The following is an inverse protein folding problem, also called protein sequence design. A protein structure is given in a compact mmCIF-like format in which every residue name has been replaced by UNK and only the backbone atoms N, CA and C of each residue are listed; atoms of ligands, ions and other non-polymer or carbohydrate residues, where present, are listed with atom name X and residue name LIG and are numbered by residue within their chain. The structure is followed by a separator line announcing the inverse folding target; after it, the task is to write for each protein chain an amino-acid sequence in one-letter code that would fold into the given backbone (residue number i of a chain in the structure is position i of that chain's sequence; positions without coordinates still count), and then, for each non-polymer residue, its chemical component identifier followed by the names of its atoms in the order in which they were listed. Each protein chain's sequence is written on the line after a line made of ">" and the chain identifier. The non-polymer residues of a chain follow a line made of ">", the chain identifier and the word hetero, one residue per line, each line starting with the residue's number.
data_IF_903928560843
#
_entry.id   IF_903928560843
#
_cell.length_a   1.000
_cell.length_b   1.000
_cell.length_c   1.000
_cell.angle_alpha   90.00
_cell.angle_beta   90.00
_cell.angle_gamma   90.00
#
_symmetry.space_group_name_H-M   'P 1'
#
loop_
_entity.id
_entity.type
_entity.pdbx_description
1 polymer ?
#
# COMPACT_ATOMS: atom_id res chain seq x y z
N UNK A 1 3.47 12.69 -19.68
CA UNK A 1 1.98 12.98 -20.29
C UNK A 1 1.70 12.45 -21.23
N UNK A 2 1.24 10.69 -21.07
CA UNK A 2 0.83 9.91 -22.34
C UNK A 2 -0.54 10.41 -23.06
N UNK A 3 -0.21 10.64 -24.33
CA UNK A 3 -1.00 11.62 -25.32
C UNK A 3 -2.40 11.09 -25.97
N UNK A 4 -2.50 9.29 -25.27
CA UNK A 4 -4.26 9.33 -24.72
C UNK A 4 -4.73 9.69 -23.52
N UNK A 5 -3.79 9.30 -22.86
CA UNK A 5 -4.80 10.47 -21.48
C UNK A 5 -5.47 12.06 -21.97
N UNK A 6 -4.62 12.46 -22.57
CA UNK A 6 -5.23 13.93 -23.00
C UNK A 6 -6.28 13.93 -23.71
N UNK A 7 -7.16 12.90 -24.46
CA UNK A 7 -7.97 12.81 -24.66
C UNK A 7 -9.23 12.23 -24.01
N UNK A 8 -8.77 11.83 -22.48
CA UNK A 8 -9.97 11.18 -22.03
C UNK A 8 -10.01 10.07 -22.22
N UNK A 9 -9.29 8.84 -22.90
CA UNK A 9 -9.80 7.94 -23.14
C UNK A 9 -8.46 7.10 -22.75
N UNK A 10 -9.27 6.00 -21.81
CA UNK A 10 -8.67 4.86 -21.02
C UNK A 10 -8.69 4.02 -21.25
N UNK A 11 -7.72 2.95 -21.45
CA UNK A 11 -7.62 1.65 -22.10
C UNK A 11 -9.49 0.75 -21.29
N UNK A 12 -9.89 1.73 -20.05
CA UNK A 12 -10.66 0.67 -19.51
C UNK A 12 -11.83 1.25 -19.90
N UNK A 13 -12.44 2.14 -21.11
CA UNK A 13 -13.38 2.06 -22.03
C UNK A 13 -13.85 1.04 -22.88
N UNK A 14 -12.66 -0.06 -23.29
CA UNK A 14 -13.31 -0.94 -23.84
C UNK A 14 -12.93 -2.12 -23.36
N UNK A 15 -12.79 -1.67 -22.01
CA UNK A 15 -12.83 -2.95 -20.86
C UNK A 15 -14.71 -3.29 -20.32
N UNK A 16 -14.82 -4.75 -20.34
CA UNK A 16 -16.32 -4.82 -19.21
C UNK A 16 -15.72 -4.50 -17.96
N UNK A 17 -17.12 -4.50 -17.40
CA UNK A 17 -17.21 -4.28 -16.18
C UNK A 17 -16.50 -5.39 -14.91
N UNK A 18 -17.26 -6.56 -15.62
CA UNK A 18 -16.02 -8.05 -15.26
C UNK A 18 -15.03 -7.93 -15.35
N UNK A 19 -14.18 -7.44 -16.33
CA UNK A 19 -12.58 -7.38 -16.67
C UNK A 19 -11.85 -6.21 -16.03
N UNK A 20 -12.93 -5.31 -15.33
CA UNK A 20 -11.99 -3.98 -14.41
C UNK A 20 -12.46 -4.58 -12.92
N UNK A 21 -13.43 -5.43 -12.40
CA UNK A 21 -13.51 -6.27 -11.42
C UNK A 21 -12.57 -7.05 -10.99
N UNK A 22 -11.83 -7.39 -11.81
CA UNK A 22 -10.99 -8.92 -11.69
C UNK A 22 -9.46 -8.24 -11.71
N UNK A 23 -9.21 -7.34 -11.79
CA UNK A 23 -7.86 -6.16 -10.86
C UNK A 23 -8.49 -5.78 -9.71
N UNK A 24 -9.52 -6.21 -8.99
CA UNK A 24 -9.39 -5.74 -7.85
C UNK A 24 -9.71 -6.63 -6.58
N UNK A 25 -9.57 -6.50 -5.64
CA UNK A 25 -9.88 -7.48 -4.64
C UNK A 25 -11.60 -8.10 -4.76
N UNK A 26 -11.66 -8.86 -4.18
CA UNK A 26 -12.98 -9.78 -4.20
C UNK A 26 -13.63 -8.84 -3.16
N UNK A 27 -15.03 -9.20 -2.97
CA UNK A 27 -15.75 -8.41 -1.46
C UNK A 27 -15.79 -9.10 -0.39
N UNK A 28 -14.99 -10.19 -0.27
CA UNK A 28 -14.07 -10.64 0.71
C UNK A 28 -13.40 -10.11 1.39
N UNK A 29 -12.20 -9.25 0.72
CA UNK A 29 -10.91 -8.68 0.92
C UNK A 29 -11.71 -7.26 1.43
N UNK A 30 -12.55 -6.55 0.96
CA UNK A 30 -12.94 -5.71 0.34
C UNK A 30 -13.61 -4.70 1.78
N UNK A 31 -14.70 -5.33 2.80
CA UNK A 31 -15.03 -4.68 3.71
C UNK A 31 -14.38 -4.02 5.01
N UNK A 32 -14.21 -3.10 5.54
CA UNK A 32 -13.35 -2.51 6.37
C UNK A 32 -13.94 -3.15 7.81
N UNK A 33 -15.20 -3.41 8.03
CA UNK A 33 -15.59 -3.62 9.09
C UNK A 33 -15.48 -5.16 9.24
N UNK A 34 -15.50 -6.01 8.66
CA UNK A 34 -15.45 -7.73 8.23
C UNK A 34 -14.00 -7.48 8.51
N UNK A 35 -12.90 -6.68 8.01
CA UNK A 35 -11.21 -6.29 8.05
C UNK A 35 -11.23 -6.40 9.66
N UNK A 36 -11.86 -5.40 10.40
CA UNK A 36 -11.62 -4.76 11.64
C UNK A 36 -12.03 -6.14 12.63
N UNK A 37 -12.66 -6.69 12.18
CA UNK A 37 -13.63 -8.53 12.69
C UNK A 37 -12.64 -9.23 12.61
N UNK A 38 -11.48 -9.47 11.42
CA UNK A 38 -10.14 -10.29 11.67
C UNK A 38 -9.25 -10.53 12.80
N UNK A 39 -9.23 -8.69 13.59
CA UNK A 39 -7.99 -8.19 14.54
C UNK A 39 -8.19 -8.12 15.67
N UNK A 40 -7.04 -8.67 16.51
CA UNK A 40 -7.93 -8.49 18.05
C UNK A 40 -8.37 -7.28 18.40
N UNK A 41 -9.55 -7.39 19.28
CA UNK A 41 -10.19 -6.36 19.58
C UNK A 41 -9.40 -5.28 20.54
N UNK A 42 -8.10 -5.42 21.20
CA UNK A 42 -7.61 -4.87 21.82
C UNK A 42 -6.77 -3.73 20.57
N UNK A 43 -6.62 -4.42 19.83
CA UNK A 43 -5.54 -3.75 19.01
C UNK A 43 -6.85 -2.72 17.88
N UNK A 44 -8.08 -2.79 17.75
CA UNK A 44 -9.04 -2.23 17.12
C UNK A 44 -9.73 -0.85 18.29
N UNK A 45 -9.85 -1.80 19.30
CA UNK A 45 -10.19 -0.69 20.50
C UNK A 45 -9.26 0.50 20.77
N UNK A 46 -8.35 0.12 20.49
CA UNK A 46 -6.68 0.97 21.00
C UNK A 46 -6.69 1.76 19.58
N UNK A 47 -6.73 1.34 18.14
CA UNK A 47 -7.27 2.54 17.00
C UNK A 47 -7.99 3.56 17.34
N UNK A 48 -9.09 3.27 17.50
CA UNK A 48 -10.38 4.06 18.21
C UNK A 48 -10.36 5.32 19.14
N UNK A 49 -8.71 5.16 19.83
CA UNK A 49 -8.73 6.23 20.85
C UNK A 49 -7.50 7.35 19.81
N UNK A 50 -7.48 6.84 18.49
CA UNK A 50 -6.38 7.46 17.73
C UNK A 50 -4.99 7.81 17.84
N UNK A 51 -4.31 7.96 17.35
CA UNK A 51 -2.67 7.98 16.65
C UNK A 51 -1.95 8.69 18.00
N UNK A 52 -2.62 9.21 18.70
CA UNK A 52 -1.69 9.90 20.14
C UNK A 52 -1.88 8.78 21.05
N UNK A 53 -3.13 7.88 21.06
CA UNK A 53 -2.88 6.78 22.25
C UNK A 53 -1.94 6.12 21.66
N UNK A 54 -1.77 5.13 20.34
CA UNK A 54 -1.79 4.03 19.57
C UNK A 54 0.44 4.72 19.54
N UNK A 55 1.10 5.62 19.09
CA UNK A 55 2.13 5.94 18.65
C UNK A 55 2.79 5.37 19.40
N UNK A 56 3.79 4.70 18.66
CA UNK A 56 5.07 3.74 19.67
C UNK A 56 4.88 2.93 20.05
N UNK A 57 3.18 2.48 20.17
CA UNK A 57 2.90 0.99 21.46
C UNK A 57 3.00 -0.33 20.50
N UNK A 58 3.95 -1.06 21.55
CA UNK A 58 4.04 -2.50 20.78
C UNK A 58 2.97 -3.42 21.71
N UNK A 59 1.81 -3.96 20.43
CA UNK A 59 0.75 -4.82 21.21
C UNK A 59 0.99 -6.13 21.28
N UNK A 60 1.55 -7.13 22.21
CA UNK A 60 2.10 -8.20 22.67
C UNK A 60 0.38 -8.90 23.94
N UNK A 61 0.33 -10.74 22.91
CA UNK A 61 -1.17 -11.22 22.99
C UNK A 61 -0.54 -12.06 23.88
N UNK A 62 -0.40 -11.79 25.35
CA UNK A 62 0.24 -12.66 26.52
C UNK A 62 -1.22 -13.03 27.17
N UNK A 63 -2.70 -13.17 26.05
CA UNK A 63 -3.37 -13.93 26.49
C UNK A 63 -3.91 -14.82 25.56
N UNK A 64 -3.55 -15.93 25.82
CA UNK A 64 -3.94 -17.77 25.13
C UNK A 64 -5.76 -18.02 25.32
N UNK A 65 -6.49 -17.23 25.93
CA UNK A 65 -7.86 -17.14 25.57
C UNK A 65 -8.51 -16.12 24.46
N UNK A 66 -7.11 -15.22 23.40
CA UNK A 66 -7.88 -14.68 22.16
C UNK A 66 -7.75 -15.91 20.76
N UNK A 67 -7.86 -17.11 21.29
CA UNK A 67 -8.27 -17.99 20.34
C UNK A 67 -9.55 -17.95 19.06
N UNK A 68 -9.85 -17.25 18.62
CA UNK A 68 -10.78 -16.74 17.76
C UNK A 68 -10.22 -15.82 16.67
N UNK A 69 -9.72 -16.79 15.53
CA UNK A 69 -9.59 -15.31 14.92
C UNK A 69 -7.61 -15.15 14.13
N UNK A 70 -7.16 -15.59 12.79
CA UNK A 70 -5.93 -15.76 13.02
C UNK A 70 -4.34 -15.20 13.69
N UNK A 71 -3.82 -15.51 14.29
CA UNK A 71 -3.11 -15.13 14.94
C UNK A 71 -1.87 -14.27 14.71
N UNK A 72 -2.32 -12.95 15.30
CA UNK A 72 -0.77 -12.17 15.36
C UNK A 72 0.29 -12.71 16.58
N UNK A 73 1.13 -12.91 16.31
CA UNK A 73 2.30 -13.05 16.82
C UNK A 73 2.57 -12.44 18.51
N UNK A 74 3.06 -12.42 19.29
CA UNK A 74 3.51 -11.96 20.54
C UNK A 74 4.45 -11.02 20.30
N UNK A 75 4.25 -9.50 20.25
CA UNK A 75 5.66 -8.67 19.98
C UNK A 75 5.95 -8.60 18.25
N UNK A 76 4.90 -8.94 17.51
CA UNK A 76 5.03 -8.77 16.13
C UNK A 76 4.37 -7.17 15.57
N UNK A 77 3.60 -6.37 16.22
CA UNK A 77 2.69 -5.75 16.18
C UNK A 77 2.92 -4.48 16.75
N UNK A 78 3.23 -3.64 16.06
CA UNK A 78 3.87 -1.55 16.84
C UNK A 78 3.02 -1.13 16.22
N UNK A 79 2.50 0.26 16.86
CA UNK A 79 2.06 1.62 15.87
C UNK A 79 3.23 2.58 15.62
N UNK A 80 3.48 2.41 14.38
CA UNK A 80 4.18 3.49 13.91
C UNK A 80 4.05 4.92 14.53
N UNK A 81 4.99 5.52 14.92
CA UNK A 81 4.83 6.76 15.44
C UNK A 81 5.19 8.13 15.11
N UNK A 82 5.19 9.34 15.38
CA UNK A 82 6.43 10.65 14.92
C UNK A 82 7.45 10.22 15.12
N UNK A 83 7.78 9.39 16.17
CA UNK A 83 9.18 9.05 16.75
C UNK A 83 10.04 8.13 15.70
N UNK A 84 9.81 7.22 15.09
CA UNK A 84 9.78 6.42 14.10
C UNK A 84 10.67 7.20 12.79
N UNK A 85 11.93 7.00 12.14
CA UNK A 85 13.01 7.56 11.58
C UNK A 85 13.81 6.85 10.87
N UNK A 86 13.09 5.90 9.88
CA UNK A 86 14.28 4.74 9.19
C UNK A 86 15.14 5.48 8.35
N UNK A 87 14.12 6.39 7.88
CA UNK A 87 15.18 7.81 6.69
C UNK A 87 16.15 8.50 7.53
N UNK A 88 16.36 8.98 8.68
CA UNK A 88 17.32 9.47 9.72
C UNK A 88 18.69 8.67 9.30
N UNK A 89 18.84 7.80 9.27
CA UNK A 89 20.47 6.90 8.91
C UNK A 89 20.38 7.52 7.58
N UNK A 90 19.84 7.97 6.14
CA UNK A 90 20.60 8.31 5.33
C UNK A 90 19.99 10.00 4.92
N UNK A 91 19.37 10.51 5.24
CA UNK A 91 19.01 11.75 5.72
C UNK A 91 18.28 12.44 6.76
N UNK A 92 19.92 12.20 7.84
CA UNK A 92 19.46 12.81 8.95
C UNK A 92 18.86 14.10 9.87
N UNK A 93 18.13 15.26 9.08
CA UNK A 93 17.44 16.02 8.49
C UNK A 93 16.23 16.10 8.97
N UNK A 94 15.80 14.77 8.38
CA UNK A 94 14.39 14.28 8.80
C UNK A 94 13.92 13.85 10.25
N UNK A 95 15.26 13.81 11.14
CA UNK A 95 14.94 13.90 12.37
C UNK A 95 13.97 15.17 13.07
N UNK A 96 14.55 16.07 12.41
CA UNK A 96 13.67 17.32 12.93
C UNK A 96 12.52 17.39 12.25
N UNK A 97 12.00 16.85 11.61
CA UNK A 97 10.24 17.10 11.09
C UNK A 97 9.22 16.18 11.93
N UNK A 98 8.67 16.81 11.89
CA UNK A 98 7.04 16.76 12.82
C UNK A 98 6.02 17.23 12.00
N UNK A 99 4.64 17.54 13.33
CA UNK A 99 3.36 18.17 12.68
C UNK A 99 3.27 19.70 12.03
N UNK A 100 4.60 20.12 12.72
CA UNK A 100 4.40 21.54 12.03
C UNK A 100 5.57 22.12 11.74
N UNK A 101 6.78 21.32 11.84
CA UNK A 101 7.76 21.52 10.98
C UNK A 101 8.17 20.11 9.97
N UNK A 102 7.66 20.64 8.76
CA UNK A 102 7.70 19.35 7.80
C UNK A 102 7.47 19.92 6.28
N UNK A 103 8.21 20.04 5.21
CA UNK A 103 8.25 20.06 3.82
C UNK A 103 6.79 19.84 3.21
N UNK A 104 5.95 21.05 2.23
CA UNK A 104 4.14 21.46 1.67
C UNK A 104 4.29 20.34 1.18
N UNK A 105 5.23 20.23 0.26
CA UNK A 105 5.39 18.81 -0.88
C UNK A 105 6.92 17.97 -0.48
N UNK A 106 6.35 16.60 -0.83
CA UNK A 106 7.26 15.63 -0.56
C UNK A 106 6.97 14.77 -1.51
N UNK A 107 8.27 13.82 -1.87
CA UNK A 107 8.10 12.47 -3.37
C UNK A 107 8.90 11.62 -2.87
N UNK A 108 8.90 10.62 -2.44
CA UNK A 108 10.50 9.44 -2.35
C UNK A 108 10.25 9.09 -3.44
N UNK A 109 9.95 9.65 -4.90
CA UNK A 109 11.01 9.13 -6.08
C UNK A 109 11.41 9.91 -6.68
N UNK A 110 11.55 11.47 -6.05
CA UNK A 110 12.67 12.11 -6.21
C UNK A 110 14.24 11.75 -5.64
N UNK A 111 13.59 11.00 -4.68
CA UNK A 111 14.84 10.10 -4.02
C UNK A 111 15.63 8.79 -3.53
N UNK A 112 14.82 8.04 -4.80
CA UNK A 112 14.88 6.92 -5.79
C UNK A 112 14.76 5.64 -4.90
N UNK A 113 13.38 6.14 -3.90
CA UNK A 113 13.10 4.95 -2.82
C UNK A 113 11.74 4.24 -3.93
N UNK A 114 11.66 4.52 -4.32
CA UNK A 114 10.26 3.61 -5.75
C UNK A 114 10.76 3.18 -6.77
N UNK A 115 10.55 2.24 -7.08
CA UNK A 115 10.72 1.56 -8.47
C UNK A 115 9.92 1.99 -9.52
N UNK A 116 9.83 1.50 -10.54
CA UNK A 116 8.98 1.32 -11.65
C UNK A 116 7.55 1.06 -11.78
N UNK A 117 6.70 1.53 -12.28
CA UNK A 117 5.34 1.42 -12.29
C UNK A 117 5.33 -0.41 -13.02
N UNK A 118 4.59 -1.26 -12.24
CA UNK A 118 4.19 -2.69 -12.90
C UNK A 118 2.98 -2.11 -12.82
N UNK A 119 2.47 -3.77 -13.59
CA UNK A 119 0.95 -3.95 -13.95
C UNK A 119 0.51 -5.26 -13.40
N UNK A 120 -0.16 -5.79 -12.51
CA UNK A 120 -1.11 -6.93 -11.79
C UNK A 120 -1.67 -7.44 -12.84
N UNK A 121 -2.17 -6.90 -14.32
CA UNK A 121 -3.16 -7.39 -15.27
C UNK A 121 -4.67 -7.58 -14.33
N UNK A 122 -5.63 -8.90 -14.91
CA UNK A 122 -6.48 -9.01 -14.59
C UNK A 122 -6.43 -10.53 -12.97
N UNK A 123 -5.95 -9.95 -12.14
CA UNK A 123 -5.56 -10.67 -11.11
C UNK A 123 -5.59 -9.57 -9.66
N UNK A 124 -6.64 -10.24 -8.52
CA UNK A 124 -7.11 -9.60 -7.74
C UNK A 124 -5.40 -8.87 -6.67
N UNK A 125 -4.69 -8.84 -7.09
CA UNK A 125 -3.15 -8.91 -6.59
C UNK A 125 -2.77 -7.57 -5.78
N UNK A 126 -3.58 -6.59 -6.13
CA UNK A 126 -2.88 -5.52 -5.62
C UNK A 126 -2.57 -5.33 -4.69
N UNK A 127 -2.72 -5.85 -3.64
CA UNK A 127 -2.33 -6.00 -2.11
C UNK A 127 -0.62 -6.55 -2.04
N UNK A 128 -0.80 -7.48 -2.85
CA UNK A 128 0.87 -7.99 -3.34
C UNK A 128 1.55 -7.21 -3.78
N UNK A 129 1.26 -6.15 -4.77
CA UNK A 129 2.14 -4.75 -5.47
C UNK A 129 2.07 -4.13 -4.08
N UNK A 130 1.24 -3.20 -3.26
CA UNK A 130 1.60 -2.69 -1.96
C UNK A 130 2.05 -3.17 -1.26
N UNK A 131 2.34 -4.41 -0.79
CA UNK A 131 3.42 -4.93 0.14
C UNK A 131 4.60 -4.92 -0.23
N UNK A 132 5.11 -5.77 -1.72
CA UNK A 132 6.29 -5.98 -2.28
C UNK A 132 6.71 -4.35 -2.37
N UNK A 133 6.11 -3.59 -2.86
CA UNK A 133 6.36 -1.43 -3.29
C UNK A 133 6.96 -1.48 -1.73
N UNK A 134 6.12 -1.34 -1.10
CA UNK A 134 6.50 -1.05 0.76
C UNK A 134 8.01 -1.56 1.07
N UNK A 135 8.04 -2.99 0.97
CA UNK A 135 9.47 -3.98 1.28
C UNK A 135 10.78 -3.03 0.29
N UNK A 136 10.39 -2.96 -0.79
CA UNK A 136 11.28 -1.99 -2.09
C UNK A 136 11.82 -1.15 -1.38
N UNK A 137 10.93 -0.15 -0.67
CA UNK A 137 11.23 1.21 0.11
C UNK A 137 12.21 1.11 1.03
N UNK A 138 11.55 -0.07 2.18
CA UNK A 138 11.81 -0.22 3.11
C UNK A 138 13.38 -0.61 3.00
N UNK A 139 13.57 -1.56 2.39
CA UNK A 139 14.80 -2.36 1.54
C UNK A 139 15.68 -1.29 1.14
N UNK A 140 15.55 0.31 0.57
CA UNK A 140 15.94 0.72 -0.10
C UNK A 140 16.68 1.78 1.42
N UNK A 141 15.96 2.35 2.28
CA UNK A 141 16.06 2.95 3.29
C UNK A 141 17.43 2.34 4.11
N UNK A 142 17.56 1.02 4.30
CA UNK A 142 18.15 0.22 4.91
C UNK A 142 19.33 0.09 4.10
N UNK A 143 19.79 -0.25 2.82
CA UNK A 143 20.56 -0.67 2.25
C UNK A 143 21.69 0.32 0.78
N UNK A 144 20.68 1.45 0.80
CA UNK A 144 21.06 2.40 0.02
C UNK A 144 20.46 1.46 -1.40
N UNK A 145 20.00 0.53 -1.91
CA UNK A 145 19.76 -0.23 -3.38
C UNK A 145 18.74 -0.46 -3.30
N UNK A 146 17.91 0.19 -4.62
CA UNK A 146 16.46 0.25 -4.72
C UNK A 146 16.54 -1.04 -5.52
N UNK A 147 15.81 -2.41 -4.95
CA UNK A 147 15.93 -3.75 -5.13
C UNK A 147 14.04 -4.10 -5.40
N UNK A 148 13.82 -4.57 -6.98
CA UNK A 148 12.29 -4.90 -7.05
C UNK A 148 12.13 -6.50 -6.56
N UNK A 149 11.13 -6.85 -6.17
CA UNK A 149 10.76 -7.88 -5.16
C UNK A 149 9.45 -8.48 -6.03
N UNK A 150 9.09 -9.60 -5.82
CA UNK A 150 8.63 -10.49 -6.49
C UNK A 150 7.11 -10.68 -5.42
N UNK A 151 6.31 -9.62 -6.27
CA UNK A 151 4.95 -10.51 -6.03
C UNK A 151 4.50 -11.40 -6.15
N UNK A 152 4.94 -12.45 -7.25
CA UNK A 152 4.60 -13.77 -7.27
C UNK A 152 4.79 -14.20 -6.42
N UNK A 153 5.69 -14.78 -5.57
CA UNK A 153 6.19 -14.97 -4.51
C UNK A 153 4.86 -14.75 -3.31
N UNK A 154 4.08 -13.78 -3.28
CA UNK A 154 3.35 -13.66 -1.99
C UNK A 154 1.85 -14.10 -2.50
N UNK A 155 1.99 -13.88 -4.21
CA UNK A 155 0.53 -14.63 -4.90
C UNK A 155 0.56 -16.15 -4.47
N UNK A 156 1.14 -16.51 -4.58
CA UNK A 156 1.83 -18.03 -4.96
C UNK A 156 1.57 -18.97 -3.66
N UNK A 157 2.67 -17.73 -2.59
CA UNK A 157 2.88 -18.89 -1.52
C UNK A 157 2.21 -18.32 0.00
N UNK A 158 1.87 -17.23 -0.16
CA UNK A 158 0.98 -16.32 1.06
C UNK A 158 -0.34 -17.37 0.95
N UNK A 159 -0.24 -18.62 2.17
CA UNK A 159 -1.50 -19.01 2.35
C UNK A 159 -2.66 -18.25 3.20
N UNK A 160 -2.28 -17.06 3.78
CA UNK A 160 -2.70 -16.19 4.54
C UNK A 160 -3.93 -15.77 3.56
N UNK A 161 -3.57 -15.08 2.50
CA UNK A 161 -4.37 -14.52 1.38
C UNK A 161 -4.96 -15.41 0.73
N UNK A 162 -5.27 -14.87 -0.65
CA UNK A 162 -6.19 -15.27 -1.63
C UNK A 162 -5.64 -15.72 -2.79
N UNK A 163 -4.59 -15.37 -3.15
CA UNK A 163 -3.77 -15.07 -3.77
C UNK A 163 -4.22 -13.81 -5.08
N UNK A 164 -5.36 -14.46 -6.00
CA UNK A 164 -5.87 -13.34 -7.09
C UNK A 164 -7.45 -12.91 -6.54
N UNK A 165 -8.10 -13.70 -5.76
CA UNK A 165 -9.28 -13.18 -5.39
C UNK A 165 -9.05 -12.42 -4.38
N UNK A 166 -7.97 -11.82 -3.86
CA UNK A 166 -7.46 -10.53 -2.67
C UNK A 166 -6.57 -11.06 -1.58
N UNK A 167 -6.45 -10.14 -0.87
CA UNK A 167 -5.47 -10.07 0.44
C UNK A 167 -5.48 -9.14 1.13
N UNK A 168 -5.10 -9.01 2.08
CA UNK A 168 -4.18 -8.10 3.27
C UNK A 168 -2.67 -7.33 3.25
N UNK A 169 -2.73 -6.30 3.01
CA UNK A 169 -1.23 -6.41 3.29
C UNK A 169 -0.42 -6.53 4.25
N UNK A 170 -0.93 -6.53 5.82
CA UNK A 170 -0.30 -7.03 6.75
C UNK A 170 -0.21 -8.62 6.76
N UNK A 171 -1.01 -9.07 6.48
CA UNK A 171 -1.11 -10.58 6.37
C UNK A 171 0.14 -11.34 5.33
N UNK A 172 0.61 -10.36 4.08
CA UNK A 172 1.89 -10.94 3.51
C UNK A 172 3.03 -9.96 4.07
N UNK A 173 2.83 -9.24 4.59
CA UNK A 173 3.95 -8.54 5.49
C UNK A 173 4.33 -9.74 6.58
N UNK A 174 3.41 -10.10 7.02
CA UNK A 174 3.21 -11.20 8.23
C UNK A 174 4.10 -12.63 7.59
N UNK A 175 3.00 -13.12 6.42
CA UNK A 175 4.17 -14.20 5.54
C UNK A 175 5.30 -13.93 5.54
N UNK A 176 6.06 -12.81 4.84
CA UNK A 176 6.95 -12.61 4.73
C UNK A 176 7.94 -12.75 5.58
N UNK A 177 7.47 -12.08 7.01
CA UNK A 177 8.50 -11.88 7.89
C UNK A 177 8.38 -13.78 8.98
N UNK A 178 7.62 -14.27 8.34
CA UNK A 178 7.66 -15.92 8.90
C UNK A 178 8.45 -16.74 8.01
N UNK A 179 8.20 -16.40 6.62
CA UNK A 179 8.74 -17.78 5.68
C UNK A 179 10.49 -17.15 5.35
N UNK A 180 10.68 -15.91 5.93
CA UNK A 180 12.20 -15.54 6.06
C UNK A 180 12.59 -14.51 5.17
N UNK A 181 11.75 -13.89 3.94
CA UNK A 181 11.98 -13.05 3.37
C UNK A 181 11.14 -12.62 2.46
N UNK A 182 11.52 -11.76 1.14
CA UNK A 182 10.87 -11.86 -0.43
C UNK A 182 11.78 -11.76 -0.88
N UNK A 183 12.21 -12.64 -2.39
CA UNK A 183 12.76 -12.48 -3.31
C UNK A 183 12.58 -11.86 -4.63
N UNK A 184 13.84 -11.27 -5.03
CA UNK A 184 13.56 -10.60 -5.93
C UNK A 184 12.94 -10.74 -7.30
N UNK A 185 12.27 -9.88 -8.05
CA UNK A 185 11.37 -10.15 -9.11
C UNK A 185 12.08 -10.85 -10.35
N UNK A 186 13.49 -10.73 -10.43
CA UNK A 186 14.51 -11.65 -11.27
C UNK A 186 13.76 -12.85 -11.05
N UNK A 187 14.18 -13.07 -9.47
CA UNK A 187 14.27 -14.66 -8.96
C UNK A 187 13.32 -15.43 -9.23
N UNK A 188 11.91 -14.60 -8.93
CA UNK A 188 10.86 -15.48 -8.92
C UNK A 188 9.75 -14.43 -9.47
N UNK A 189 9.57 -14.07 -11.20
CA UNK A 189 9.01 -13.43 -11.68
C UNK A 189 7.37 -13.46 -12.02
N UNK A 190 6.34 -12.03 -12.05
CA UNK A 190 5.38 -12.40 -11.90
C UNK A 190 4.71 -12.63 -13.22
N UNK A 191 4.33 -14.05 -13.14
CA UNK A 191 3.67 -14.55 -13.88
C UNK A 191 1.86 -13.93 -14.25
N UNK A 192 1.94 -12.76 -15.10
CA UNK A 192 0.63 -11.83 -15.04
C UNK A 192 -0.26 -13.09 -15.39
N UNK A 193 -1.52 -13.40 -14.41
CA UNK A 193 -2.20 -14.74 -14.41
C UNK A 193 -3.13 -14.01 -14.99
N UNK A 194 -3.16 -14.55 -16.73
CA UNK A 194 -3.84 -13.83 -17.69
C UNK A 194 -5.21 -15.01 -16.91
N UNK A 195 -6.21 -14.73 -17.15
CA UNK A 195 -7.44 -15.30 -17.59
C UNK A 195 -7.43 -16.11 -18.67
N UNK A 196 -6.34 -17.19 -18.69
CA UNK A 196 -6.68 -18.35 -19.52
C UNK A 196 -6.96 -18.92 -18.23
N UNK A 197 -8.07 -19.54 -17.80
CA UNK A 197 -9.25 -20.47 -17.18
C UNK A 197 -8.49 -21.99 -16.71
N UNK A 198 -7.54 -22.30 -18.11
CA UNK A 198 -6.60 -23.29 -18.33
C UNK A 198 -5.60 -23.09 -16.94
N UNK A 199 -4.92 -21.95 -16.84
CA UNK A 199 -3.75 -21.42 -15.57
C UNK A 199 -4.28 -21.41 -14.34
N UNK A 200 -4.05 -23.17 -13.58
CA UNK A 200 -4.98 -23.52 -12.29
C UNK A 200 -3.97 -22.48 -11.59
N UNK A 201 -4.37 -22.49 -10.09
CA UNK A 201 -4.14 -21.58 -9.11
C UNK A 201 -2.26 -21.21 -9.22
N UNK A 202 -1.54 -20.77 -8.45
CA UNK A 202 -0.14 -20.63 -9.26
C UNK A 202 0.57 -21.22 -8.18
N UNK A 203 1.25 -22.21 -8.52
CA UNK A 203 2.32 -23.49 -7.57
C UNK A 203 3.41 -22.66 -6.82
N UNK A 204 3.15 -22.63 -5.88
CA UNK A 204 4.55 -22.01 -4.80
C UNK A 204 5.84 -23.26 -4.95
N UNK A 205 6.84 -22.58 -5.74
CA UNK A 205 7.84 -23.25 -5.61
C UNK A 205 8.98 -22.69 -4.47
N UNK A 206 8.58 -23.71 -3.31
CA UNK A 206 9.34 -23.70 -2.12
C UNK A 206 10.76 -23.91 -2.13
N UNK A 207 11.00 -24.61 -3.09
CA UNK A 207 12.40 -25.43 -3.30
C UNK A 207 12.95 -24.28 -3.85
N UNK A 208 12.88 -23.67 -4.62
CA UNK A 208 13.43 -22.57 -5.59
C UNK A 208 13.58 -21.28 -4.86
N UNK A 209 12.69 -21.15 -4.07
CA UNK A 209 12.60 -19.91 -2.82
C UNK A 209 13.97 -19.98 -1.76
N UNK A 210 13.69 -21.45 -0.99
CA UNK A 210 14.48 -21.72 -0.24
C UNK A 210 15.93 -21.25 -0.66
N UNK A 211 16.21 -21.78 -1.66
CA UNK A 211 17.57 -21.81 -2.36
C UNK A 211 18.21 -20.60 -3.00
N UNK A 212 16.79 -19.73 -3.48
CA UNK A 212 17.16 -17.96 -3.35
C UNK A 212 17.44 -17.37 -2.34
N UNK A 213 16.82 -17.73 -1.11
CA UNK A 213 16.67 -16.96 0.02
C UNK A 213 18.17 -17.40 1.03
N UNK A 214 18.91 -18.59 0.01
CA UNK A 214 20.48 -18.70 0.71
C UNK A 214 21.50 -17.73 0.37
N UNK A 215 21.25 -17.93 -1.20
CA UNK A 215 22.39 -17.56 -2.17
C UNK A 215 21.94 -16.01 -2.11
N UNK A 216 20.92 -15.21 -1.83
CA UNK A 216 20.53 -13.74 -3.24
C UNK A 216 21.30 -12.18 -1.84
N UNK A 217 21.66 -13.39 -0.38
CA UNK A 217 22.86 -12.24 0.26
C UNK A 217 21.74 -10.81 0.34
N UNK A 218 22.30 -10.05 -0.20
CA UNK A 218 21.52 -8.53 0.36
C UNK A 218 20.00 -8.63 -0.65
N UNK A 219 19.99 -9.02 -1.45
CA UNK A 219 19.01 -8.67 -2.47
C UNK A 219 17.76 -9.30 -2.18
N UNK A 220 17.63 -9.81 -0.53
CA UNK A 220 16.46 -9.99 -0.01
C UNK A 220 15.35 -9.04 0.42
N UNK A 221 14.02 -9.08 0.26
CA UNK A 221 13.37 -7.87 1.15
C UNK A 221 13.24 -8.72 2.88
N UNK A 222 14.25 -8.40 3.64
CA UNK A 222 13.94 -8.58 5.01
C UNK A 222 12.71 -7.54 5.85
N UNK A 223 12.31 -8.37 6.54
CA UNK A 223 11.22 -7.63 7.30
C UNK A 223 11.22 -8.56 8.57
N UNK A 224 11.48 -7.79 9.75
CA UNK A 224 11.64 -8.37 10.70
C UNK A 224 10.03 -8.87 11.40
N UNK A 225 9.23 -7.54 11.13
CA UNK A 225 7.85 -7.25 11.26
C UNK A 225 7.44 -6.37 10.47
N UNK A 226 5.93 -5.82 10.86
CA UNK A 226 5.36 -5.06 10.38
C UNK A 226 4.76 -3.72 11.25
N UNK A 227 3.93 -2.93 11.38
CA UNK A 227 3.71 -1.56 11.79
C UNK A 227 2.26 -0.90 11.31
N UNK A 228 1.26 -1.21 11.97
CA UNK A 228 -0.15 -0.28 12.00
C UNK A 228 0.35 1.01 11.66
N UNK A 229 0.16 1.68 10.91
CA UNK A 229 0.34 3.32 10.49
C UNK A 229 -1.08 4.43 10.77
N UNK A 230 -2.16 3.90 10.36
CA UNK A 230 -3.17 4.01 9.85
C UNK A 230 -4.77 3.35 9.94
N UNK A 231 -5.66 3.61 11.07
CA UNK A 231 -6.91 2.63 10.74
C UNK A 231 -8.19 3.51 11.07
N UNK A 232 -8.36 4.46 10.26
CA UNK A 232 -9.09 5.73 10.62
C UNK A 232 -8.68 6.99 10.10
N UNK A 233 -9.41 8.29 9.75
CA UNK A 233 -9.47 9.00 9.22
C UNK A 233 -8.34 10.29 10.18
N UNK A 234 -8.46 10.15 11.09
CA UNK A 234 -7.93 10.56 12.64
C UNK A 234 -6.49 10.18 12.53
N UNK A 235 -6.02 9.07 11.64
CA UNK A 235 -4.83 9.15 11.40
C UNK A 235 -3.67 9.61 10.20
N UNK A 236 -4.35 10.29 9.78
CA UNK A 236 -3.52 10.45 8.42
C UNK A 236 -3.04 11.74 8.34
N UNK A 237 -3.01 12.47 9.15
CA UNK A 237 -1.76 13.45 9.60
C UNK A 237 -0.54 12.80 10.20
N UNK A 238 -0.76 11.38 10.91
CA UNK A 238 0.25 10.80 11.76
C UNK A 238 0.78 10.36 9.84
N UNK A 239 0.13 9.60 9.24
CA UNK A 239 0.81 8.57 8.25
C UNK A 239 1.23 10.11 7.28
N UNK A 240 1.17 11.34 7.22
CA UNK A 240 1.91 11.90 6.90
C UNK A 240 3.39 12.54 6.77
N UNK A 241 3.74 12.42 8.00
CA UNK A 241 5.02 12.21 8.74
C UNK A 241 5.81 11.29 8.88
N UNK A 242 4.48 10.03 9.01
CA UNK A 242 5.05 8.61 9.07
C UNK A 242 6.11 8.20 7.62
N UNK A 243 5.36 8.54 6.45
CA UNK A 243 5.81 8.42 4.98
C UNK A 243 6.63 9.10 5.13
N UNK A 244 6.77 10.47 5.64
CA UNK A 244 7.92 11.15 5.00
C UNK A 244 9.09 10.62 5.33
N UNK A 245 9.52 9.88 6.89
CA UNK A 245 10.01 9.63 7.96
C UNK A 245 10.74 8.48 7.85
N UNK A 246 9.84 7.40 6.75
CA UNK A 246 9.93 6.03 7.12
C UNK A 246 10.02 5.35 5.53
N UNK A 247 9.67 6.09 4.60
CA UNK A 247 9.33 5.55 3.23
C UNK A 247 7.97 5.40 2.45
N UNK A 248 7.82 4.76 1.76
CA UNK A 248 6.70 4.53 0.96
C UNK A 248 5.23 4.03 2.07
N UNK A 249 4.03 4.12 2.29
CA UNK A 249 3.38 3.32 2.68
C UNK A 249 2.34 2.61 1.67
N UNK A 250 2.47 0.84 2.37
CA UNK A 250 1.48 0.24 1.50
C UNK A 250 0.00 0.47 2.50
N UNK A 251 -1.11 0.65 1.75
CA UNK A 251 -2.49 0.89 2.15
C UNK A 251 -3.52 0.38 1.21
N UNK A 252 -4.64 0.49 1.32
CA UNK A 252 -5.87 0.60 0.54
C UNK A 252 -7.01 1.24 0.35
N UNK A 253 -7.62 1.43 -0.44
CA UNK A 253 -8.60 2.31 -1.20
C UNK A 253 -9.72 1.86 -1.78
N UNK A 254 -10.70 2.67 -1.78
CA UNK A 254 -11.98 2.13 -2.80
C UNK A 254 -11.79 2.57 -4.16
N UNK A 255 -11.45 2.14 -4.60
CA UNK A 255 -10.97 2.20 -6.54
C UNK A 255 -11.95 2.39 -7.24
N UNK A 256 -13.28 2.79 -7.17
CA UNK A 256 -14.28 2.97 -7.70
C UNK A 256 -13.93 4.05 -8.54
N UNK A 257 -14.75 4.39 -9.79
CA UNK A 257 -14.20 5.80 -10.60
C UNK A 257 -12.52 5.60 -11.23
N UNK A 258 -11.92 5.24 -10.27
CA UNK A 258 -10.31 5.13 -10.66
C UNK A 258 -9.75 4.44 -11.94
N UNK A 259 -10.90 3.54 -12.90
CA UNK A 259 -10.93 3.16 -13.60
C UNK A 259 -10.41 4.38 -14.69
N UNK A 260 -11.65 5.37 -14.86
CA UNK A 260 -11.59 6.46 -15.49
C UNK A 260 -10.23 7.78 -15.38
N UNK A 261 -9.60 6.90 -14.33
CA UNK A 261 -8.65 8.52 -13.74
C UNK A 261 -7.59 9.15 -14.55
N UNK A 262 -7.56 10.10 -14.75
CA UNK A 262 -6.68 10.51 -16.10
C UNK A 262 -5.72 11.31 -15.24
N UNK A 263 -5.97 12.32 -14.44
CA UNK A 263 -4.75 13.47 -14.11
C UNK A 263 -6.15 13.85 -13.29
N UNK A 264 -5.07 14.60 -12.36
CA UNK A 264 -5.88 15.85 -11.17
C UNK A 264 -5.74 14.97 -10.20
N UNK A 265 -6.89 16.15 -8.86
CA UNK A 265 -7.08 15.52 -8.11
C UNK A 265 -8.14 15.06 -7.98
N UNK A 266 -8.18 13.58 -7.27
CA UNK A 266 -10.24 13.28 -7.39
C UNK A 266 -10.45 13.32 -5.83
N UNK A 267 -11.54 13.86 -5.93
CA UNK A 267 -12.00 14.40 -4.71
C UNK A 267 -12.25 15.70 -3.92
N UNK A 268 -11.09 16.27 -4.65
CA UNK A 268 -11.27 18.01 -4.20
C UNK A 268 -12.23 18.92 -3.84
N UNK A 269 -12.58 19.08 -2.61
CA UNK A 269 -13.51 20.19 -2.38
C UNK A 269 -12.51 21.21 -1.52
N UNK A 270 -12.36 22.35 -2.52
CA UNK A 270 -11.62 23.17 -2.41
C UNK A 270 -12.79 24.33 -1.87
N UNK A 271 -12.48 25.00 -1.07
CA UNK A 271 -13.46 26.21 -0.49
C UNK A 271 -13.34 27.49 -2.25
N UNK A 272 -12.72 26.85 -3.10
CA UNK A 272 -12.34 28.00 -3.84
C UNK A 272 -13.91 27.87 -5.13
N UNK A 273 -14.08 26.64 -5.07
CA UNK A 273 -15.34 25.94 -6.16
C UNK A 273 -14.43 25.02 -7.19
N UNK A 274 -15.54 24.24 -7.93
CA UNK A 274 -15.48 23.24 -8.70
C UNK A 274 -14.30 23.41 -9.87
N UNK A 275 -14.51 24.77 -9.67
CA UNK A 275 -13.46 25.59 -11.23
C UNK A 275 -12.12 25.30 -11.04
N UNK A 276 -11.38 25.13 -9.92
CA UNK A 276 -10.33 24.41 -9.39
C UNK A 276 -9.97 23.16 -9.39
N UNK A 277 -10.64 22.13 -9.51
CA UNK A 277 -10.39 20.62 -9.52
C UNK A 277 -10.04 20.85 -11.33
N UNK A 278 -8.57 20.50 -11.49
CA UNK A 278 -7.97 20.56 -12.70
C UNK A 278 -9.24 19.40 -14.00
N UNK A 279 -9.48 19.92 -14.74
CA UNK A 279 -10.11 19.57 -15.79
C UNK A 279 -9.55 18.01 -16.02
N UNK A 280 -10.88 17.04 -15.77
CA UNK A 280 -9.93 15.79 -15.30
C UNK A 280 -9.99 14.97 -13.90
N UNK A 281 -9.76 15.89 -12.95
CA UNK A 281 -10.27 15.58 -11.34
C UNK A 281 -11.79 14.30 -11.73
N UNK A 282 -11.78 13.17 -11.36
CA UNK A 282 -13.55 12.67 -11.00
C UNK A 282 -14.24 13.30 -9.94
N UNK A 283 -14.70 13.99 -10.81
CA UNK A 283 -16.16 14.92 -10.22
C UNK A 283 -16.58 13.86 -8.95
N UNK A 284 -17.10 14.59 -7.22
CA UNK A 284 -17.37 14.22 -6.40
C UNK A 284 -18.78 13.17 -6.19
N UNK A 285 -19.34 13.34 -7.70
CA UNK A 285 -20.12 12.60 -8.18
C UNK A 285 -20.03 11.05 -8.52
N UNK A 286 -18.87 10.37 -8.45
CA UNK A 286 -18.43 8.84 -8.55
C UNK A 286 -18.18 8.70 -6.84
N UNK A 287 -19.15 8.26 -6.06
CA UNK A 287 -18.80 8.00 -4.86
C UNK A 287 -17.35 6.43 -4.92
N UNK A 288 -17.01 7.02 -3.87
CA UNK A 288 -16.12 5.99 -3.69
C UNK A 288 -16.35 5.75 -1.76
N UNK A 289 -16.85 4.57 -1.51
CA UNK A 289 -16.95 3.87 -0.16
C UNK A 289 -16.26 3.93 0.78
N UNK A 290 -15.62 4.33 1.69
CA UNK A 290 -14.54 4.72 2.60
C UNK A 290 -14.12 3.45 3.05
N UNK A 291 -15.33 2.67 3.71
CA UNK A 291 -15.62 1.42 4.00
C UNK A 291 -15.79 0.07 2.79
N UNK A 292 -15.67 0.38 1.74
CA UNK A 292 -15.33 -0.56 0.68
C UNK A 292 -14.07 -0.38 0.16
N UNK A 293 -13.23 -1.06 0.90
CA UNK A 293 -11.25 -0.91 0.75
C UNK A 293 -11.03 -2.02 -0.82
N UNK A 294 -11.47 -2.03 -1.86
CA UNK A 294 -11.19 -2.57 -2.62
C UNK A 294 -9.81 -3.13 -3.59
N UNK A 295 -9.03 -2.04 -3.15
CA UNK A 295 -7.44 -1.83 -3.85
C UNK A 295 -6.40 -1.34 -2.98
N UNK A 296 -5.51 -2.15 -3.25
CA UNK A 296 -4.27 -2.35 -2.75
C UNK A 296 -3.46 -0.97 -3.46
N UNK A 297 -2.85 0.07 -2.63
CA UNK A 297 -2.04 0.78 -3.41
C UNK A 297 -0.71 1.25 -2.72
N UNK A 298 0.06 2.20 -3.01
CA UNK A 298 1.39 2.87 -1.95
C UNK A 298 1.29 4.40 -2.32
N UNK A 299 1.35 4.80 -0.76
CA UNK A 299 1.29 6.70 -1.21
C UNK A 299 2.96 6.84 -1.01
N UNK A 300 3.88 6.95 -2.13
CA UNK A 300 5.00 7.73 -2.21
C UNK A 300 5.35 8.97 -1.78
N UNK A 301 4.08 9.84 -1.86
CA UNK A 301 4.63 11.64 -1.13
C UNK A 301 3.11 12.17 -1.03
N UNK A 302 3.09 13.39 -0.69
CA UNK A 302 2.08 14.44 -0.80
C UNK A 302 2.61 15.79 -1.25
N UNK A 303 1.48 16.70 -1.72
CA UNK A 303 1.92 17.84 -2.08
C UNK A 303 0.13 18.96 -1.77
N UNK A 304 0.70 20.31 -2.13
CA UNK A 304 -0.41 20.96 -2.19
C UNK A 304 -0.71 21.40 -3.39
N UNK A 305 -1.90 22.07 -4.43
CA UNK A 305 -1.72 22.15 -5.03
C UNK A 305 -3.00 23.43 -5.10
N UNK A 306 -2.56 25.08 -5.12
CA UNK A 306 -3.24 26.30 -5.06
C UNK A 306 -4.07 25.78 -3.68
N UNK A 307 -4.13 25.28 -2.87
CA UNK A 307 -4.86 24.95 -1.42
C UNK A 307 -5.77 23.73 -1.28
N UNK A 308 -5.43 22.68 -2.31
CA UNK A 308 -6.22 21.66 -2.38
C UNK A 308 -4.85 20.36 -1.91
N UNK A 309 -4.65 19.77 -1.09
CA UNK A 309 -4.04 18.68 -0.56
C UNK A 309 -4.70 17.42 -0.67
N UNK A 310 -3.23 16.68 -1.61
CA UNK A 310 -3.16 15.76 -1.54
C UNK A 310 -2.22 14.58 -1.54
N UNK A 311 -2.75 13.33 -1.62
CA UNK A 311 -1.67 12.39 -1.47
C UNK A 311 -1.10 11.69 -3.04
N UNK A 312 0.26 11.36 -3.24
CA UNK A 312 0.89 11.08 -4.33
C UNK A 312 0.69 9.33 -4.55
N UNK A 313 -0.07 8.81 -4.91
CA UNK A 313 -0.66 7.54 -4.73
C UNK A 313 0.41 6.43 -6.04
N UNK A 314 1.09 5.31 -5.71
CA UNK A 314 1.31 4.93 -7.28
C UNK A 314 0.47 3.82 -6.93
N UNK A 315 0.09 3.04 -8.98
CA UNK A 315 -0.55 2.15 -8.70
C UNK A 315 -0.32 1.09 -9.17
N UNK A 316 -0.79 0.11 -9.49
CA UNK A 316 -0.43 -1.45 -10.21
C UNK A 316 -1.41 -1.53 -11.56
N UNK A 317 -1.24 -0.32 -11.98
CA UNK A 317 -2.24 -0.62 -13.78
C UNK A 317 -1.19 -0.55 -15.07
N UNK A 318 0.12 -0.40 -14.62
CA UNK A 318 0.75 -0.21 -16.04
C UNK A 318 0.72 1.39 -15.90
N UNK A 319 1.80 1.91 -16.35
CA UNK A 319 2.73 3.27 -16.43
C UNK A 319 1.76 4.28 -17.76
N UNK A 320 0.35 3.50 -18.45
CA UNK A 320 -0.05 4.63 -19.55
C UNK A 320 -1.74 4.51 -18.55
N UNK A 321 -1.78 4.07 -16.92
CA UNK A 321 -2.79 4.94 -16.82
C UNK A 321 -2.62 5.67 -16.00
N UNK A 322 -3.77 6.65 -15.27
CA UNK A 322 -3.43 7.68 -14.93
C UNK A 322 -2.23 9.20 -15.40
N UNK A 323 -1.93 9.26 -14.35
CA UNK A 323 -0.51 10.37 -13.88
C UNK A 323 0.90 9.49 -14.12
N UNK A 324 1.60 8.77 -15.67
CA UNK A 324 2.14 7.80 -15.89
C UNK A 324 2.36 6.80 -14.85
N UNK A 325 1.08 6.00 -14.15
CA UNK A 325 0.86 4.88 -13.46
C UNK A 325 0.29 5.74 -11.96
N UNK A 326 0.80 6.79 -11.65
CA UNK A 326 0.15 7.67 -10.23
C UNK A 326 -1.17 8.42 -10.51
N UNK A 327 -1.65 8.50 -9.26
CA UNK A 327 -2.67 9.12 -9.02
C UNK A 327 -2.49 10.08 -7.27
N UNK A 328 -3.34 11.05 -7.53
CA UNK A 328 -3.51 12.22 -7.09
C UNK A 328 -4.72 12.28 -6.37
N UNK A 329 -4.82 11.84 -4.64
CA UNK A 329 -6.17 11.85 -4.01
C UNK A 329 -5.76 12.43 -2.90
N UNK A 330 -7.51 13.42 -3.01
CA UNK A 330 -7.52 14.03 -1.54
C UNK A 330 -7.05 14.02 -0.48
N UNK A 331 -6.35 14.82 0.05
CA UNK A 331 -5.79 15.04 1.69
C UNK A 331 -6.55 15.34 2.82
N UNK A 332 -6.87 14.41 3.45
CA UNK A 332 -7.55 15.47 5.01
C UNK A 332 -8.82 15.14 5.28
N UNK A 333 -9.57 14.12 4.31
CA UNK A 333 -10.67 14.06 4.83
C UNK A 333 -11.11 12.40 4.27
N UNK A 334 -9.74 11.44 4.39
CA UNK A 334 -10.17 10.01 4.41
C UNK A 334 -10.82 9.31 3.07
N UNK A 335 -10.66 10.59 2.19
CA UNK A 335 -11.27 9.93 0.34
C UNK A 335 -10.98 8.75 0.27
N UNK A 336 -11.76 8.15 -0.16
CA UNK A 336 -11.83 6.56 -0.35
C UNK A 336 -11.12 5.78 0.71
N UNK A 337 -11.63 6.31 2.16
CA UNK A 337 -10.86 5.21 3.09
C UNK A 337 -9.45 4.96 3.30
N UNK A 338 -8.77 5.52 2.32
CA UNK A 338 -7.28 6.12 2.27
C UNK A 338 -6.14 5.66 3.48
N UNK A 339 -6.93 6.45 5.32
CA UNK A 339 -6.44 6.00 5.83
C UNK A 339 -6.97 4.67 6.41
N UNK A 340 -7.82 3.87 6.40
CA UNK A 340 -8.16 2.73 6.78
C UNK A 340 -7.57 1.18 6.97
N UNK A 341 -6.45 1.35 6.07
CA UNK A 341 -5.77 0.23 6.08
C UNK A 341 -4.36 1.03 6.08
N UNK A 342 -3.58 1.25 6.99
CA UNK A 342 -2.04 1.36 6.37
C UNK A 342 -1.56 0.71 7.23
N UNK A 343 -0.33 -0.25 6.61
CA UNK A 343 0.97 -1.13 7.20
C UNK A 343 2.31 -0.48 6.56
N UNK A 344 3.19 -0.67 7.38
CA UNK A 344 4.88 -0.36 7.02
C UNK A 344 5.61 -1.80 7.18
N UNK A 345 6.39 -2.46 6.28
CA UNK A 345 7.61 -3.26 6.80
C UNK A 345 8.32 -2.74 7.56
N UNK A 346 8.79 -3.40 8.64
CA UNK A 346 10.03 -3.09 9.54
C UNK A 346 11.33 -3.94 9.23
N UNK A 347 12.24 -3.25 8.57
CA UNK A 347 13.25 -3.96 8.18
C UNK A 347 14.51 -4.51 9.21
N UNK A 348 14.55 -6.02 8.96
CA UNK A 348 15.50 -7.04 9.82
C UNK A 348 16.83 -6.69 9.34
N UNK A 349 17.95 -6.46 9.77
CA UNK A 349 19.43 -6.12 9.73
C UNK A 349 19.36 -7.83 9.73
N UNK A 350 20.18 -8.52 8.53
CA UNK A 350 21.12 -9.47 8.05
C UNK A 350 22.23 -9.74 8.77
#
# INVERSE_FOLDING_TARGET
>A
QNPIALFGITDSTDKTVEERSKRRMSSEWSDYDAFKSTLPTELVEAAEKGPEFVSGKTFDSRNPDTVGGEKLKAGQVRWGGVDDCAACAMYPDFSDYNYTNHPTDFDWRDLGAVSDVKNQKYCGSCYSFSTAQNIEGVHFLATGNLTTFSEQQIVACDFLNDGCDGGYMYRAMQYIADFGGLVSEDAYPYKAVMMDYKLGTPHCDTDLLNEKLEGDGSNIGHISSYQWVAMGAEFENLMKIFLLKNGPLALAVNANGMDYYVHGITGCKTIAGWEYCDAGAIDTTTPCDPTELDHGVLAVGYGNQEGSEYWVIKNSWGPQWGEDGYYRLERGTDHCGVANMVTHGVYKPT
#
